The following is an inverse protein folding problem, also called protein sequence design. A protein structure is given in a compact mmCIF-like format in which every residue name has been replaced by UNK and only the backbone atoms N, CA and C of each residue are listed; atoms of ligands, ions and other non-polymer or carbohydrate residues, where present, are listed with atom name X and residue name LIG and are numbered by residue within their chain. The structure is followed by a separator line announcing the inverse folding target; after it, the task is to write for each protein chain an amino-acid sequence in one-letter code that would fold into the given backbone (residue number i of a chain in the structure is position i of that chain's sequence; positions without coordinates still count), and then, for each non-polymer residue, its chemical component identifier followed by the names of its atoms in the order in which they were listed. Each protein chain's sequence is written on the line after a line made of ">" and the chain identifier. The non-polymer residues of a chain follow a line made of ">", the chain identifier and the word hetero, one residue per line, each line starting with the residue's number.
data_IF_235123455531
#
_entry.id   IF_235123455531
#
_cell.length_a   1.000
_cell.length_b   1.000
_cell.length_c   1.000
_cell.angle_alpha   90.00
_cell.angle_beta   90.00
_cell.angle_gamma   90.00
#
_symmetry.space_group_name_H-M   'P 1'
#
loop_
_entity.id
_entity.type
_entity.pdbx_description
1 polymer ?
#
# COMPACT_ATOMS: atom_id res chain seq x y z
N UNK A 1 -20.92 -19.94 -13.96
CA UNK A 1 -20.49 -19.78 -12.23
C UNK A 1 -20.13 -18.52 -11.70
N UNK A 2 -21.30 -18.21 -10.98
CA UNK A 2 -22.54 -18.31 -10.35
C UNK A 2 -22.18 -18.95 -8.95
N UNK A 3 -21.78 -18.16 -7.92
CA UNK A 3 -22.31 -17.96 -6.86
C UNK A 3 -21.19 -16.64 -5.78
N UNK A 4 -22.09 -15.42 -5.72
CA UNK A 4 -21.98 -14.32 -4.79
C UNK A 4 -22.23 -14.77 -3.16
N UNK A 5 -21.71 -15.14 -2.70
CA UNK A 5 -21.89 -15.34 -1.35
C UNK A 5 -20.99 -14.11 -0.61
N UNK A 6 -21.51 -13.29 0.46
CA UNK A 6 -21.14 -12.00 1.09
C UNK A 6 -20.33 -13.50 2.13
N UNK A 7 -19.19 -11.90 2.75
CA UNK A 7 -18.85 -13.13 3.98
C UNK A 7 -18.88 -12.13 5.09
N UNK A 8 -19.05 -13.01 6.02
CA UNK A 8 -18.95 -12.42 7.68
C UNK A 8 -17.73 -11.61 7.96
N UNK A 9 -17.43 -10.84 8.69
CA UNK A 9 -16.42 -10.23 9.16
C UNK A 9 -15.43 -10.67 10.44
N UNK A 10 -16.23 -11.85 10.95
CA UNK A 10 -15.18 -12.52 12.02
C UNK A 10 -14.53 -13.96 11.03
N UNK A 11 -14.28 -13.88 9.85
CA UNK A 11 -13.54 -14.88 9.08
C UNK A 11 -12.62 -14.22 7.91
N UNK A 12 -11.39 -15.00 7.97
CA UNK A 12 -10.15 -14.16 7.15
C UNK A 12 -11.01 -14.03 5.92
N UNK A 13 -10.62 -13.28 5.09
CA UNK A 13 -10.86 -12.62 4.08
C UNK A 13 -9.97 -13.93 2.76
N UNK A 14 -10.94 -14.34 1.71
CA UNK A 14 -10.38 -15.34 0.94
C UNK A 14 -9.46 -14.39 -0.27
N UNK A 15 -9.05 -15.03 -1.50
CA UNK A 15 -8.22 -14.67 -2.84
C UNK A 15 -8.88 -13.59 -2.75
N UNK A 16 -8.19 -12.54 -3.09
CA UNK A 16 -8.17 -10.72 -3.43
C UNK A 16 -8.03 -12.07 -5.20
N UNK A 17 -9.32 -11.74 -6.47
CA UNK A 17 -8.74 -11.42 -7.82
C UNK A 17 -8.72 -10.08 -8.10
N UNK A 18 -8.26 -10.17 -9.18
CA UNK A 18 -8.03 -8.69 -10.10
C UNK A 18 -9.21 -8.26 -10.60
N UNK A 19 -10.18 -8.02 -10.27
CA UNK A 19 -11.53 -7.41 -10.55
C UNK A 19 -12.08 -6.89 -9.31
N UNK A 20 -12.14 -5.88 -9.40
CA UNK A 20 -12.87 -4.93 -8.08
C UNK A 20 -14.42 -5.40 -7.99
N UNK A 21 -14.96 -6.54 -7.31
CA UNK A 21 -16.38 -7.31 -6.56
C UNK A 21 -16.28 -6.80 -5.07
N UNK A 22 -15.52 -6.27 -4.24
CA UNK A 22 -15.91 -5.91 -3.33
C UNK A 22 -16.37 -4.14 -2.76
N UNK A 23 -17.21 -3.91 -2.61
CA UNK A 23 -18.17 -3.01 -1.42
C UNK A 23 -18.33 -2.96 -0.45
N UNK A 24 -17.38 -2.74 0.62
CA UNK A 24 -17.93 -2.41 1.58
C UNK A 24 -18.73 -1.43 2.66
N UNK A 25 -20.28 -1.70 2.71
CA UNK A 25 -20.76 -1.00 3.06
C UNK A 25 -21.01 -1.06 4.88
N UNK A 26 -20.87 -0.29 5.83
CA UNK A 26 -20.88 -0.25 7.15
C UNK A 26 -21.84 0.46 7.25
N UNK A 27 -22.89 -0.27 8.91
CA UNK A 27 -24.11 0.48 9.04
C UNK A 27 -23.93 1.13 10.24
N UNK A 28 -25.03 2.28 10.27
CA UNK A 28 -24.71 3.12 11.50
C UNK A 28 -24.60 2.76 12.59
N UNK A 29 -23.28 2.98 13.45
CA UNK A 29 -23.45 2.89 14.75
C UNK A 29 -23.67 3.60 15.68
N UNK A 30 -24.99 3.26 16.23
CA UNK A 30 -25.04 4.22 17.85
C UNK A 30 -24.11 3.97 18.73
N UNK A 31 -23.24 5.12 19.15
CA UNK A 31 -22.45 4.96 20.28
C UNK A 31 -22.59 5.98 21.53
N UNK A 32 -23.88 5.90 22.45
CA UNK A 32 -23.75 6.53 23.53
C UNK A 32 -24.58 7.54 23.16
N UNK A 33 -25.38 7.47 21.90
CA UNK A 33 -26.82 8.44 22.10
C UNK A 33 -26.01 9.92 21.10
N UNK A 34 -24.92 9.43 20.85
CA UNK A 34 -24.13 10.52 19.67
C UNK A 34 -23.74 9.90 18.78
N UNK A 35 -24.41 10.68 17.50
CA UNK A 35 -24.27 10.19 15.86
C UNK A 35 -23.24 9.93 15.21
N UNK A 36 -22.11 9.26 15.15
CA UNK A 36 -21.23 8.89 14.30
C UNK A 36 -21.60 9.38 12.82
N UNK A 37 -21.49 9.69 12.43
CA UNK A 37 -21.34 9.91 11.59
C UNK A 37 -19.58 9.43 10.57
N UNK A 38 -19.48 8.08 10.17
CA UNK A 38 -18.52 7.73 9.58
C UNK A 38 -18.30 8.52 7.98
N UNK A 39 -18.26 9.58 8.27
CA UNK A 39 -18.01 10.52 6.32
C UNK A 39 -16.77 9.43 5.76
N UNK A 40 -17.86 8.63 4.22
CA UNK A 40 -17.13 8.14 3.56
C UNK A 40 -15.46 7.52 3.69
N UNK A 41 -15.70 5.98 4.21
CA UNK A 41 -14.33 5.55 4.04
C UNK A 41 -13.98 4.94 2.62
N UNK A 42 -13.40 6.08 1.54
CA UNK A 42 -12.76 5.86 0.44
C UNK A 42 -12.95 4.87 -0.12
N UNK A 43 -14.16 5.02 -0.98
CA UNK A 43 -14.77 4.07 -1.93
C UNK A 43 -14.51 5.40 -3.42
N UNK A 44 -12.95 5.98 -3.63
CA UNK A 44 -12.41 6.15 -4.38
C UNK A 44 -10.90 5.17 -5.02
N UNK A 45 -10.60 5.30 -5.95
CA UNK A 45 -9.32 4.56 -6.49
C UNK A 45 -7.75 5.41 -5.26
N UNK A 46 -7.53 4.60 -4.80
CA UNK A 46 -6.38 4.65 -4.00
C UNK A 46 -5.41 4.80 -5.18
N UNK A 47 -4.33 6.30 -4.30
CA UNK A 47 -3.51 6.60 -5.23
C UNK A 47 -2.45 5.56 -5.30
N UNK A 48 -1.08 5.42 -5.94
CA UNK A 48 -0.09 4.81 -6.38
C UNK A 48 0.42 4.89 -4.56
N UNK A 49 0.73 6.29 -4.39
CA UNK A 49 1.70 6.38 -3.01
C UNK A 49 1.32 5.94 -1.94
N UNK A 50 -0.52 6.05 -1.78
CA UNK A 50 -1.04 5.00 -0.94
C UNK A 50 -1.02 3.60 -0.61
N UNK A 51 -1.43 3.36 -1.80
CA UNK A 51 -1.10 1.66 -2.32
C UNK A 51 0.26 1.31 -1.52
N UNK A 52 1.80 2.11 -2.24
CA UNK A 52 2.71 1.94 -2.07
C UNK A 52 2.84 1.97 0.07
N UNK A 53 2.70 2.83 0.61
CA UNK A 53 2.70 3.45 1.85
C UNK A 53 1.61 1.67 2.86
N UNK A 54 1.12 1.60 2.32
CA UNK A 54 -0.12 0.25 2.34
C UNK A 54 0.40 -1.09 2.55
N UNK A 55 0.90 -1.17 1.20
CA UNK A 55 2.23 -2.33 1.29
C UNK A 55 3.82 -2.23 2.09
N UNK A 56 3.69 -1.49 2.93
CA UNK A 56 5.21 -1.37 3.48
C UNK A 56 6.32 -1.10 2.65
N UNK A 57 6.29 -0.28 1.29
CA UNK A 57 7.21 0.16 0.98
C UNK A 57 7.46 1.67 1.90
N UNK A 58 9.27 2.00 2.16
CA UNK A 58 9.46 3.04 2.19
C UNK A 58 8.65 4.31 1.63
N UNK A 59 9.41 5.43 1.86
CA UNK A 59 8.97 6.63 0.97
C UNK A 59 9.74 7.30 -0.05
N UNK A 60 11.00 6.83 0.28
CA UNK A 60 11.63 6.96 -0.55
C UNK A 60 12.14 5.69 -1.86
N UNK A 61 11.20 4.95 -2.01
CA UNK A 61 11.05 3.63 -2.83
C UNK A 61 10.67 4.37 -4.34
N UNK A 62 11.59 4.40 -5.02
CA UNK A 62 11.01 4.72 -6.34
C UNK A 62 9.88 3.80 -7.05
N UNK A 63 8.83 4.14 -7.50
CA UNK A 63 8.22 3.27 -8.80
C UNK A 63 7.35 3.81 -9.52
N UNK A 64 7.56 4.84 -9.46
CA UNK A 64 6.94 5.58 -10.96
C UNK A 64 7.88 6.28 -12.05
N UNK A 65 8.89 5.50 -11.72
CA UNK A 65 9.69 5.71 -13.44
C UNK A 65 10.89 4.37 -13.57
N UNK A 66 11.38 4.29 -14.87
CA UNK A 66 12.49 3.31 -14.65
C UNK A 66 13.71 3.53 -14.70
N UNK A 67 14.79 3.19 -14.87
CA UNK A 67 15.97 3.32 -14.95
C UNK A 67 16.71 4.10 -15.96
N UNK A 68 16.00 4.78 -16.62
CA UNK A 68 16.23 5.82 -17.90
C UNK A 68 15.24 7.18 -17.14
N UNK A 69 14.64 7.12 -16.21
CA UNK A 69 13.87 8.44 -15.59
C UNK A 69 12.35 8.84 -16.34
N UNK A 70 11.94 7.78 -17.03
CA UNK A 70 10.77 7.61 -17.95
C UNK A 70 9.70 7.30 -16.52
N UNK A 71 8.84 8.18 -16.78
CA UNK A 71 7.51 8.55 -15.60
C UNK A 71 6.84 7.29 -16.26
N UNK A 72 6.02 6.11 -15.33
CA UNK A 72 5.03 5.00 -15.43
C UNK A 72 3.58 5.96 -15.65
N UNK A 73 3.00 4.92 -16.11
CA UNK A 73 1.43 5.58 -16.07
C UNK A 73 0.66 4.89 -14.60
N UNK A 74 -0.07 5.77 -13.81
CA UNK A 74 -0.49 5.56 -12.80
C UNK A 74 -1.26 3.88 -12.70
N UNK A 75 -1.53 3.37 -14.23
CA UNK A 75 -1.95 1.81 -13.71
C UNK A 75 -0.93 1.08 -14.17
N UNK A 76 0.03 1.64 -14.21
CA UNK A 76 1.33 0.25 -14.48
C UNK A 76 1.88 0.55 -12.88
N UNK A 77 1.89 1.74 -11.93
CA UNK A 77 2.47 1.72 -10.92
C UNK A 77 1.59 0.53 -9.77
N UNK A 78 0.48 0.69 -9.91
CA UNK A 78 -0.48 0.05 -9.54
C UNK A 78 -0.42 -1.06 -9.38
N UNK A 79 -0.45 -1.87 -10.82
CA UNK A 79 -0.02 -3.08 -10.98
C UNK A 79 0.92 -3.81 -10.36
N UNK A 80 1.96 -2.97 -10.51
CA UNK A 80 3.74 -3.43 -10.16
C UNK A 80 3.34 -3.34 -8.07
N UNK A 81 2.88 -1.98 -7.98
CA UNK A 81 2.58 -2.66 -5.99
C UNK A 81 1.62 -3.96 -6.02
N UNK A 82 0.51 -4.00 -6.65
CA UNK A 82 -0.48 -5.26 -6.40
C UNK A 82 0.14 -6.43 -6.93
N UNK A 83 1.33 -6.66 -7.82
CA UNK A 83 2.14 -7.95 -7.82
C UNK A 83 3.27 -8.10 -6.96
N UNK A 84 3.58 -7.00 -6.16
CA UNK A 84 5.06 -7.24 -5.37
C UNK A 84 4.40 -7.80 -4.09
N UNK A 85 5.59 -8.29 -3.50
CA UNK A 85 5.40 -8.92 -2.12
C UNK A 85 6.09 -7.78 -0.98
N UNK A 86 5.17 -7.78 0.30
CA UNK A 86 5.53 -7.14 1.15
C UNK A 86 6.72 -7.09 1.84
N UNK A 87 7.52 -5.62 1.82
CA UNK A 87 9.18 -5.73 2.40
C UNK A 87 9.29 -6.41 3.69
N UNK A 88 8.47 -6.24 4.43
CA UNK A 88 8.37 -6.62 6.07
C UNK A 88 8.15 -8.34 6.08
N UNK A 89 7.22 -9.01 5.03
CA UNK A 89 7.19 -10.53 5.13
C UNK A 89 8.42 -10.94 4.06
N UNK A 90 9.30 -9.97 2.76
CA UNK A 90 9.94 -10.67 2.26
C UNK A 90 11.08 -10.52 3.05
N UNK A 91 11.99 -9.50 3.77
CA UNK A 91 12.93 -9.49 5.15
C UNK A 91 12.66 -10.44 6.07
N UNK A 92 11.75 -10.81 6.62
CA UNK A 92 11.38 -12.17 7.46
C UNK A 92 11.69 -13.57 6.73
N UNK A 93 11.25 -13.80 5.49
CA UNK A 93 11.38 -14.93 5.10
C UNK A 93 12.47 -15.41 4.75
N UNK A 94 13.50 -13.73 4.33
CA UNK A 94 15.12 -14.04 4.18
C UNK A 94 15.82 -14.33 5.46
N UNK A 95 15.63 -13.78 6.61
CA UNK A 95 16.04 -14.05 7.54
C UNK A 95 15.77 -15.03 8.28
N UNK A 96 14.57 -15.86 8.15
CA UNK A 96 14.72 -17.15 8.51
C UNK A 96 15.34 -18.35 7.57
N UNK A 97 15.24 -18.04 5.99
CA UNK A 97 16.03 -19.12 5.60
C UNK A 97 17.19 -18.54 4.93
N UNK A 98 18.13 -17.43 5.06
CA UNK A 98 19.48 -16.95 4.27
C UNK A 98 19.82 -15.83 5.28
N UNK A 99 19.69 -16.16 6.28
CA UNK A 99 20.51 -15.05 7.35
C UNK A 99 21.56 -14.82 7.34
N UNK A 100 22.25 -16.12 7.23
CA UNK A 100 23.89 -15.65 6.45
C UNK A 100 24.55 -15.22 5.18
N UNK A 101 23.54 -14.99 4.57
CA UNK A 101 23.42 -14.02 2.90
C UNK A 101 23.27 -12.44 2.96
N UNK A 102 23.38 -11.90 4.10
CA UNK A 102 22.90 -10.65 4.49
C UNK A 102 24.12 -10.27 4.39
N UNK A 103 24.33 -8.97 3.49
CA UNK A 103 25.18 -8.46 2.84
C UNK A 103 25.61 -7.08 3.43
N UNK A 104 24.58 -6.61 3.78
CA UNK A 104 24.46 -5.19 4.54
C UNK A 104 22.85 -4.76 4.58
N UNK A 105 22.47 -3.44 4.89
CA UNK A 105 21.17 -2.77 5.25
C UNK A 105 20.95 -2.11 3.91
N UNK A 106 19.52 -2.02 3.53
CA UNK A 106 18.87 -0.53 2.46
C UNK A 106 19.63 0.59 2.53
N UNK A 107 20.64 0.92 1.64
CA UNK A 107 20.80 2.56 2.01
C UNK A 107 19.50 3.17 1.44
N UNK A 108 19.30 4.27 1.94
CA UNK A 108 17.72 5.26 1.32
C UNK A 108 18.34 5.89 0.75
N UNK A 109 17.44 6.42 -0.31
CA UNK A 109 17.68 7.15 -1.73
C UNK A 109 17.01 8.79 -1.32
N UNK A 110 18.18 9.75 -1.64
CA UNK A 110 18.20 10.70 -1.37
C UNK A 110 17.23 11.35 -1.82
N UNK A 111 16.31 12.08 -0.94
CA UNK A 111 14.86 12.93 -0.99
C UNK A 111 15.21 14.28 -0.86
N UNK A 112 15.15 15.11 -1.98
CA UNK A 112 15.33 16.83 -1.50
C UNK A 112 14.25 17.13 -0.93
N UNK A 113 14.28 18.16 0.18
CA UNK A 113 12.76 18.28 0.55
C UNK A 113 12.78 19.83 0.23
N UNK A 114 12.10 20.81 0.37
CA UNK A 114 12.41 22.45 0.27
C UNK A 114 11.82 22.55 1.86
N UNK A 115 12.92 22.98 2.66
CA UNK A 115 12.41 23.92 3.54
C UNK A 115 11.55 24.88 3.92
N UNK A 116 10.33 25.39 4.96
CA UNK A 116 9.81 26.54 4.81
C UNK A 116 10.37 27.95 4.16
N UNK A 117 11.63 27.43 4.30
CA UNK A 117 12.59 28.76 3.98
C UNK A 117 13.16 28.74 2.53
N UNK A 118 12.71 27.62 1.45
CA UNK A 118 13.05 27.54 0.31
C UNK A 118 14.40 27.12 0.10
N UNK A 119 15.15 26.24 1.18
CA UNK A 119 16.02 25.85 1.40
C UNK A 119 16.29 23.95 1.14
N UNK A 120 16.94 23.90 0.23
CA UNK A 120 17.10 22.35 0.03
C UNK A 120 17.74 21.30 0.89
N UNK A 121 16.48 20.89 1.94
CA UNK A 121 17.60 19.67 2.70
C UNK A 121 17.32 18.18 2.51
N UNK A 122 18.44 17.71 2.97
CA UNK A 122 18.47 16.07 2.50
C UNK A 122 17.45 15.31 3.60
N UNK A 123 16.45 14.63 3.18
CA UNK A 123 16.22 13.73 3.96
C UNK A 123 15.99 11.88 3.82
#
# INVERSE_FOLDING_TARGET
>A
YGTGCGQELNSPLATITTKDRFGLVNVILDIQGEKYVIYDIFLRMLKPEELKRMQGFPEDYIIDRDINFKPYPAKEQVARIGNSVVPIMAQKLVEANCYYMKAGERKRNIVLKNDQYGQMVLC
#
